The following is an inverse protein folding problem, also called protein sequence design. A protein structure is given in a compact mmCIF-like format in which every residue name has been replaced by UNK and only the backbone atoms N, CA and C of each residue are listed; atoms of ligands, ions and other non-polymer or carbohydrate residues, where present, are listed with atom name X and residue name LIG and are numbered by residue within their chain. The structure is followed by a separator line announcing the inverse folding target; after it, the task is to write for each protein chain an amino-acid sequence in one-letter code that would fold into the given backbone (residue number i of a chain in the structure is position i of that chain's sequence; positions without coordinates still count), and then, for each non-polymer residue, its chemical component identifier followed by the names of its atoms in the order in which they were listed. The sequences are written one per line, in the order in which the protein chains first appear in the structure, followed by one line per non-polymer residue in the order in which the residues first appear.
data_IF_445695795699
#
_entry.id   IF_445695795699
#
_cell.length_a   1.000
_cell.length_b   1.000
_cell.length_c   1.000
_cell.angle_alpha   90.00
_cell.angle_beta   90.00
_cell.angle_gamma   90.00
#
_symmetry.space_group_name_H-M   'P 1'
#
loop_
_entity.id
_entity.type
_entity.pdbx_description
1 polymer ?
#
# COMPACT_ATOMS: atom_id res chain seq x y z
N UNK A 1 23.25 -19.54 9.13
CA UNK A 1 21.74 -19.95 9.44
C UNK A 1 21.37 -19.01 9.65
N UNK A 2 21.75 -18.23 11.27
CA UNK A 2 21.41 -17.28 12.05
C UNK A 2 20.89 -15.80 11.56
N UNK A 3 21.27 -15.53 10.90
CA UNK A 3 20.96 -14.40 9.72
C UNK A 3 20.07 -14.60 8.64
N UNK A 4 19.62 -15.56 8.33
CA UNK A 4 18.91 -16.28 7.20
C UNK A 4 17.25 -16.49 7.57
N UNK A 5 16.83 -16.45 8.98
CA UNK A 5 15.91 -17.62 9.36
C UNK A 5 14.70 -16.56 9.00
N UNK A 6 14.36 -15.31 9.31
CA UNK A 6 13.55 -14.45 8.81
C UNK A 6 12.93 -14.62 7.28
N UNK A 7 14.15 -14.90 6.40
CA UNK A 7 13.61 -15.21 4.97
C UNK A 7 13.03 -16.75 4.89
N UNK A 8 13.60 -17.37 5.53
CA UNK A 8 12.92 -18.91 5.63
C UNK A 8 11.43 -18.64 6.04
N UNK A 9 11.55 -18.23 7.08
CA UNK A 9 10.05 -17.68 7.67
C UNK A 9 9.01 -16.92 7.08
N UNK A 10 9.40 -15.94 6.22
CA UNK A 10 8.70 -14.57 5.46
C UNK A 10 7.73 -15.99 3.98
N UNK A 11 9.34 -16.27 3.85
CA UNK A 11 8.97 -17.66 2.33
C UNK A 11 7.60 -18.44 2.80
N UNK A 12 7.83 -19.05 4.31
CA UNK A 12 6.65 -20.11 4.38
C UNK A 12 5.67 -19.77 4.56
N UNK A 13 5.38 -18.65 5.49
CA UNK A 13 4.26 -17.66 5.44
C UNK A 13 3.35 -17.20 4.37
N UNK A 14 4.93 -16.93 3.39
CA UNK A 14 4.11 -16.32 2.25
C UNK A 14 3.37 -17.57 1.48
N UNK A 15 4.18 -18.71 1.45
CA UNK A 15 3.40 -20.46 1.08
C UNK A 15 1.96 -20.63 0.98
N UNK A 16 2.39 -20.52 2.95
CA UNK A 16 0.87 -20.36 3.70
C UNK A 16 -0.05 -20.21 3.33
N UNK A 17 -0.18 -18.83 3.04
CA UNK A 17 -0.91 -17.95 2.44
C UNK A 17 -1.40 -17.89 1.14
N UNK A 18 -0.82 -18.25 0.37
CA UNK A 18 -0.88 -18.44 -1.14
C UNK A 18 -1.78 -19.62 -1.12
N UNK A 19 -1.19 -20.97 -1.09
CA UNK A 19 -1.59 -22.47 -0.49
C UNK A 19 -3.06 -22.10 0.12
N UNK A 20 -3.09 -21.58 1.43
CA UNK A 20 -3.93 -21.69 2.23
C UNK A 20 -5.28 -20.53 1.82
N UNK A 21 -5.26 -19.79 1.30
CA UNK A 21 -6.44 -18.26 0.44
C UNK A 21 -6.56 -18.94 -0.87
N UNK A 22 -5.87 -19.84 -1.52
CA UNK A 22 -6.44 -20.61 -2.60
C UNK A 22 -6.98 -22.05 -2.50
N UNK A 23 -6.64 -22.35 -1.61
CA UNK A 23 -7.16 -24.05 -1.90
C UNK A 23 -7.70 -24.56 -0.20
N UNK A 24 -7.69 -23.85 0.37
CA UNK A 24 -8.88 -24.40 2.12
C UNK A 24 -10.34 -23.16 1.40
N UNK A 25 -11.05 -23.98 2.26
CA UNK A 25 -12.46 -23.87 2.07
C UNK A 25 -12.80 -22.13 2.43
N UNK A 26 -13.46 -21.37 1.38
CA UNK A 26 -14.02 -19.90 1.72
C UNK A 26 -15.14 -20.23 1.99
N UNK A 27 -16.21 -19.49 3.32
CA UNK A 27 -17.73 -19.55 3.42
C UNK A 27 -17.82 -18.78 2.64
N UNK A 28 -19.15 -18.99 1.86
CA UNK A 28 -19.94 -18.58 0.16
C UNK A 28 -21.09 -17.61 1.24
N UNK A 29 -20.69 -16.32 1.20
CA UNK A 29 -21.12 -15.38 1.56
C UNK A 29 -22.35 -14.66 0.46
N UNK A 30 -23.57 -14.11 0.68
CA UNK A 30 -24.47 -13.54 -0.49
C UNK A 30 -23.56 -12.29 -1.28
N UNK A 31 -23.74 -12.47 -2.42
CA UNK A 31 -23.37 -11.81 -3.37
C UNK A 31 -21.67 -11.83 -3.34
N UNK A 32 -20.75 -11.64 -2.40
CA UNK A 32 -19.63 -11.93 -3.11
C UNK A 32 -19.14 -13.68 -3.00
N UNK A 33 -20.26 -14.38 -2.83
CA UNK A 33 -19.49 -15.65 -2.98
C UNK A 33 -17.95 -16.19 -2.36
N UNK A 34 -17.47 -16.79 -3.77
CA UNK A 34 -16.17 -17.30 -3.27
C UNK A 34 -14.86 -16.42 -3.77
N UNK A 35 -15.24 -15.38 -4.06
CA UNK A 35 -14.57 -14.11 -4.51
C UNK A 35 -14.01 -13.37 -3.28
N UNK A 36 -14.90 -14.20 -1.60
CA UNK A 36 -14.27 -13.92 -0.77
C UNK A 36 -12.72 -13.74 -0.44
N UNK A 37 -12.50 -15.04 -1.20
CA UNK A 37 -10.68 -14.96 -1.13
C UNK A 37 -9.65 -13.88 -1.44
N UNK A 38 -10.48 -12.98 -2.04
CA UNK A 38 -10.04 -11.70 -2.34
C UNK A 38 -9.44 -11.02 -0.81
N UNK A 39 -9.80 -10.80 0.32
CA UNK A 39 -9.59 -10.52 1.57
C UNK A 39 -8.01 -10.77 1.64
N UNK A 40 -7.34 -12.44 1.13
CA UNK A 40 -6.30 -13.04 1.75
C UNK A 40 -5.26 -11.89 0.74
N UNK A 41 -5.62 -11.72 0.06
CA UNK A 41 -4.87 -10.53 -1.14
C UNK A 41 -4.59 -9.79 -1.36
N UNK A 42 -5.64 -8.94 -1.28
CA UNK A 42 -6.09 -7.55 -1.60
C UNK A 42 -6.18 -6.54 -0.28
N UNK A 43 -6.27 -6.76 0.91
CA UNK A 43 -6.92 -6.03 1.94
C UNK A 43 -5.31 -6.46 2.94
N UNK A 44 -4.82 -7.33 2.26
CA UNK A 44 -3.50 -7.27 3.18
C UNK A 44 -2.49 -6.77 2.75
N UNK A 45 -2.91 -6.28 1.02
CA UNK A 45 -1.62 -5.47 0.44
C UNK A 45 -1.96 -4.22 1.14
N UNK A 46 -3.11 -3.97 1.64
CA UNK A 46 -3.38 -1.94 1.49
C UNK A 46 -3.08 -1.66 3.09
N UNK A 47 -2.87 -2.87 3.84
CA UNK A 47 -2.67 -2.73 5.11
C UNK A 47 -1.17 -2.90 5.25
N UNK A 48 -0.53 -3.77 4.44
CA UNK A 48 1.38 -3.59 4.10
C UNK A 48 1.69 -2.43 3.91
N UNK A 49 0.79 -1.94 2.53
CA UNK A 49 1.28 -0.43 2.38
C UNK A 49 0.81 0.74 3.40
N UNK A 50 -0.18 0.63 4.48
CA UNK A 50 -0.13 1.67 5.43
C UNK A 50 0.66 1.43 6.25
N UNK A 51 1.48 0.29 6.96
CA UNK A 51 2.68 0.21 8.01
C UNK A 51 3.50 0.39 7.11
N UNK A 52 4.28 0.11 6.04
CA UNK A 52 5.11 0.38 4.90
C UNK A 52 5.13 2.23 5.26
N UNK A 53 4.14 2.75 4.74
CA UNK A 53 4.21 4.38 4.83
C UNK A 53 4.32 4.87 6.64
N UNK A 54 3.43 3.83 7.14
CA UNK A 54 3.87 4.54 8.85
C UNK A 54 5.10 4.66 9.10
N UNK A 55 6.09 3.89 8.71
CA UNK A 55 7.07 4.25 9.29
C UNK A 55 8.00 4.69 8.27
N UNK A 56 8.21 4.85 6.77
CA UNK A 56 8.83 5.71 6.50
C UNK A 56 8.34 7.27 6.50
N UNK A 57 7.39 7.39 7.27
CA UNK A 57 6.71 9.06 7.60
C UNK A 57 7.36 9.39 8.97
N UNK A 58 7.92 8.10 9.94
CA UNK A 58 8.48 7.99 11.01
C UNK A 58 9.99 8.24 10.78
N UNK A 59 10.22 7.61 9.70
CA UNK A 59 11.92 7.98 9.30
C UNK A 59 11.99 9.33 8.91
N UNK A 60 10.92 9.24 8.21
CA UNK A 60 10.89 11.21 7.50
C UNK A 60 10.79 12.13 8.50
N UNK A 61 10.51 11.92 9.65
CA UNK A 61 10.56 12.66 10.93
C UNK A 61 11.86 13.07 11.67
N UNK A 62 12.44 11.05 11.61
CA UNK A 62 13.81 11.78 12.16
C UNK A 62 14.37 12.34 11.30
N UNK A 63 14.36 11.96 10.12
CA UNK A 63 15.44 12.99 8.84
C UNK A 63 15.39 14.08 9.81
N UNK A 64 14.21 14.87 9.47
CA UNK A 64 14.27 16.47 9.05
C UNK A 64 14.66 17.21 10.94
N UNK A 65 14.71 15.60 11.94
CA UNK A 65 14.95 16.56 13.00
C UNK A 65 16.67 16.45 13.16
N UNK A 66 17.42 14.85 12.28
CA UNK A 66 18.60 14.94 12.79
C UNK A 66 19.41 15.61 11.53
N UNK A 67 19.03 15.08 10.44
CA UNK A 67 19.77 15.89 9.02
C UNK A 67 20.31 14.33 8.50
N UNK A 68 20.47 13.67 9.64
CA UNK A 68 20.98 11.94 8.84
C UNK A 68 20.51 11.53 8.16
N UNK A 69 21.69 11.08 6.96
CA UNK A 69 20.71 10.63 5.13
C UNK A 69 20.37 9.29 5.83
N UNK A 70 20.99 8.87 6.95
CA UNK A 70 20.50 6.66 7.15
C UNK A 70 19.01 7.44 7.18
N UNK A 71 18.46 8.04 7.51
CA UNK A 71 16.62 7.86 8.32
C UNK A 71 16.36 8.05 6.44
N UNK A 72 17.05 9.02 5.88
CA UNK A 72 16.44 9.40 4.53
C UNK A 72 16.37 7.68 3.54
N UNK A 73 17.19 7.40 3.68
CA UNK A 73 17.64 6.22 3.12
C UNK A 73 16.31 4.81 3.72
N UNK A 74 16.34 4.99 5.16
CA UNK A 74 15.48 4.04 5.70
C UNK A 74 13.79 4.61 4.89
N UNK A 75 13.84 5.31 4.98
CA UNK A 75 12.27 6.09 4.89
C UNK A 75 12.11 6.12 3.04
N UNK A 76 13.07 5.97 2.53
CA UNK A 76 13.18 5.57 0.86
C UNK A 76 12.74 4.18 0.57
N UNK A 77 13.56 2.91 1.20
CA UNK A 77 13.26 1.78 1.49
C UNK A 77 11.76 0.91 1.68
N UNK A 78 11.06 1.85 3.08
CA UNK A 78 9.75 2.01 3.37
C UNK A 78 8.88 2.18 2.42
N UNK A 79 9.02 3.53 1.70
CA UNK A 79 8.06 3.92 0.69
C UNK A 79 8.36 3.04 -0.74
N UNK A 80 9.23 2.39 -1.14
CA UNK A 80 9.52 1.55 -2.10
C UNK A 80 8.80 0.13 -1.79
N UNK A 81 8.97 -0.32 -0.66
CA UNK A 81 8.16 -1.43 -0.16
C UNK A 81 6.30 -1.03 -0.23
N UNK A 82 6.15 0.27 0.18
CA UNK A 82 4.88 0.57 0.12
C UNK A 82 4.31 0.60 -1.13
N UNK A 83 5.09 1.08 -2.35
CA UNK A 83 4.58 1.09 -3.52
C UNK A 83 4.16 -0.03 -4.15
N UNK A 84 5.42 -1.12 -3.70
CA UNK A 84 5.16 -2.48 -4.48
C UNK A 84 4.06 -2.72 -3.72
N UNK A 85 3.37 -2.97 -2.48
CA UNK A 85 2.40 -3.37 -2.06
C UNK A 85 1.09 -3.12 -2.41
N UNK A 86 0.87 -1.35 -2.84
CA UNK A 86 0.12 -0.51 -3.42
C UNK A 86 -0.27 -1.44 -5.18
N UNK A 87 1.23 -0.91 -5.94
CA UNK A 87 0.65 -1.17 -7.38
C UNK A 87 0.27 -3.10 -6.86
N UNK A 88 0.52 -4.44 -6.18
CA UNK A 88 -0.43 -5.50 -5.78
C UNK A 88 -1.80 -5.59 -5.54
N UNK A 89 -1.99 -4.51 -4.46
CA UNK A 89 -3.16 -3.91 -3.65
C UNK A 89 -3.84 -4.03 -5.16
N UNK A 90 -3.52 -2.69 -6.22
CA UNK A 90 -4.55 -2.15 -7.48
C UNK A 90 -4.54 -3.21 -8.67
N UNK A 91 -3.78 -4.23 -8.44
CA UNK A 91 -3.59 -5.59 -9.59
C UNK A 91 -4.73 -6.52 -8.94
N UNK A 92 -4.41 -6.89 -7.49
CA UNK A 92 -5.59 -7.78 -6.82
C UNK A 92 -6.93 -7.34 -6.91
N UNK A 93 -7.30 -6.17 -6.31
CA UNK A 93 -8.15 -5.18 -6.66
C UNK A 93 -9.02 -4.70 -8.02
N UNK A 94 -8.33 -4.72 -8.82
CA UNK A 94 -8.95 -4.73 -10.29
C UNK A 94 -9.44 -6.36 -10.92
N UNK A 95 -8.78 -7.42 -10.44
CA UNK A 95 -9.44 -8.50 -10.45
C UNK A 95 -10.32 -8.93 -9.67
N UNK A 96 -10.45 -8.82 -8.37
CA UNK A 96 -11.42 -8.69 -7.50
C UNK A 96 -12.97 -7.64 -8.03
N UNK A 97 -12.17 -6.94 -8.62
CA UNK A 97 -13.80 -5.83 -9.18
C UNK A 97 -14.17 -6.70 -10.42
N UNK A 98 -13.56 -6.94 -11.32
CA UNK A 98 -13.89 -7.69 -12.28
C UNK A 98 -14.77 -8.98 -12.26
N UNK A 99 -14.87 -9.37 -10.92
CA UNK A 99 -15.40 -10.76 -10.58
C UNK A 99 -16.84 -10.76 -9.76
N UNK A 100 -16.62 -9.60 -8.99
CA UNK A 100 -17.72 -9.00 -8.20
C UNK A 100 -18.40 -8.11 -8.72
N UNK A 101 -18.01 -7.19 -9.62
CA UNK A 101 -19.01 -5.98 -10.21
C UNK A 101 -19.24 -5.98 -11.62
N UNK A 102 -18.03 -6.84 -12.33
CA UNK A 102 -18.35 -7.02 -13.76
C UNK A 102 -17.16 -6.56 -14.59
N UNK A 103 -16.65 -5.28 -14.23
CA UNK A 103 -15.12 -4.50 -14.66
C UNK A 103 -14.12 -4.37 -13.96
N UNK A 104 -13.06 -4.60 -14.51
CA UNK A 104 -11.70 -4.26 -13.84
C UNK A 104 -11.69 -3.03 -13.17
N UNK A 105 -12.50 -2.18 -13.82
CA UNK A 105 -12.90 -0.62 -12.79
C UNK A 105 -13.93 -0.05 -13.43
N UNK A 106 -14.69 0.31 -12.36
CA UNK A 106 -15.84 0.60 -12.19
C UNK A 106 -16.14 1.88 -12.55
N UNK A 107 -14.95 2.82 -11.86
CA UNK A 107 -14.55 4.42 -11.46
C UNK A 107 -15.14 4.74 -9.78
N UNK A 108 -15.40 3.41 -9.19
CA UNK A 108 -15.57 3.16 -7.61
C UNK A 108 -14.76 4.33 -7.01
N UNK A 109 -15.41 5.40 -5.82
CA UNK A 109 -14.59 6.48 -5.42
C UNK A 109 -13.43 5.70 -4.42
N UNK A 110 -13.42 4.51 -4.11
CA UNK A 110 -12.29 3.67 -3.02
C UNK A 110 -11.16 3.11 -4.44
N UNK A 111 -11.84 3.10 -5.23
CA UNK A 111 -10.72 2.32 -6.51
C UNK A 111 -9.94 3.92 -6.78
N UNK A 112 -10.76 5.05 -7.40
CA UNK A 112 -10.20 5.82 -7.71
C UNK A 112 -9.33 6.75 -6.78
N UNK A 113 -9.44 6.79 -5.11
CA UNK A 113 -9.00 7.04 -3.91
C UNK A 113 -7.91 6.59 -4.44
N UNK A 114 -7.57 5.29 -4.44
CA UNK A 114 -6.34 3.97 -4.41
C UNK A 114 -5.02 4.55 -5.19
N UNK A 115 -6.08 4.46 -6.76
CA UNK A 115 -4.81 4.78 -7.69
C UNK A 115 -4.35 6.53 -7.66
N UNK A 116 -5.06 7.28 -6.98
CA UNK A 116 -4.67 8.63 -6.49
C UNK A 116 -3.32 8.71 -5.47
N UNK A 117 -3.90 8.08 -4.15
CA UNK A 117 -2.73 7.86 -3.34
C UNK A 117 -1.73 7.10 -4.04
N UNK A 118 -1.56 5.86 -4.49
CA UNK A 118 -0.31 5.44 -5.40
C UNK A 118 0.23 6.15 -6.40
N UNK A 119 -0.13 6.93 -6.95
CA UNK A 119 0.20 7.92 -8.21
C UNK A 119 1.04 9.13 -7.13
N UNK A 120 0.25 9.18 -6.40
CA UNK A 120 1.05 10.66 -5.20
C UNK A 120 2.20 10.10 -4.92
N UNK A 121 2.82 8.82 -4.57
CA UNK A 121 4.33 7.89 -4.30
C UNK A 121 4.92 7.66 -5.39
N UNK A 122 4.26 7.23 -6.46
CA UNK A 122 5.36 8.03 -7.56
C UNK A 122 5.54 9.50 -8.21
N UNK A 123 4.45 9.72 -7.99
CA UNK A 123 5.18 11.22 -7.69
C UNK A 123 6.62 11.76 -6.58
N UNK A 124 6.70 11.22 -5.12
CA UNK A 124 7.35 11.04 -4.86
C UNK A 124 8.73 10.74 -5.26
N UNK A 125 8.77 9.36 -6.01
CA UNK A 125 10.30 8.82 -6.66
C UNK A 125 10.82 10.01 -7.52
N UNK A 126 9.66 10.17 -8.77
CA UNK A 126 10.15 11.21 -9.81
C UNK A 126 10.06 12.72 -8.96
N UNK A 127 9.85 13.71 -7.61
CA UNK A 127 10.52 14.89 -7.58
C UNK A 127 11.86 14.36 -7.02
N UNK A 128 11.80 13.19 -5.90
CA UNK A 128 13.36 12.55 -5.40
C UNK A 128 14.26 12.30 -6.44
N UNK A 129 14.14 12.01 -7.70
CA UNK A 129 15.41 11.84 -8.64
C UNK A 129 15.53 12.95 -9.16
N UNK A 130 14.97 14.01 -9.55
CA UNK A 130 14.80 15.21 -9.99
C UNK A 130 16.19 16.29 -9.20
N UNK A 131 16.35 15.73 -7.97
CA UNK A 131 17.25 16.53 -6.76
C UNK A 131 18.53 15.94 -6.76
N UNK A 132 19.30 16.32 -7.17
CA UNK A 132 21.20 15.74 -7.42
C UNK A 132 21.97 15.99 -5.51
N UNK A 133 21.44 17.90 -5.17
CA UNK A 133 21.90 17.16 -3.46
C UNK A 133 21.25 16.36 -2.74
N UNK A 134 21.88 15.52 -2.08
CA UNK A 134 21.59 14.88 -1.14
C UNK A 134 20.79 15.30 0.12
N UNK A 135 21.24 16.48 0.59
CA UNK A 135 20.53 16.98 1.88
C UNK A 135 19.35 17.54 1.36
N UNK A 136 19.23 18.35 0.49
CA UNK A 136 18.46 18.90 0.26
C UNK A 136 17.55 18.23 -0.47
N UNK A 137 17.33 16.99 -1.08
CA UNK A 137 16.80 15.86 -1.87
C UNK A 137 16.15 14.96 -0.58
N UNK A 138 16.74 14.70 0.67
CA UNK A 138 16.04 14.31 1.73
C UNK A 138 15.49 14.72 2.38
N UNK A 139 16.01 16.35 2.60
CA UNK A 139 14.48 17.71 3.37
C UNK A 139 13.44 17.56 2.39
N UNK A 140 13.45 17.89 1.24
CA UNK A 140 11.92 17.81 0.46
C UNK A 140 11.42 16.29 0.05
N UNK A 141 11.73 15.80 -0.29
CA UNK A 141 11.51 14.07 -0.02
C UNK A 141 10.69 13.66 1.44
N UNK A 142 11.12 14.00 2.73
CA UNK A 142 10.16 14.01 3.87
C UNK A 142 9.46 14.46 3.62
N UNK A 143 9.73 16.07 3.58
CA UNK A 143 8.59 16.95 3.77
C UNK A 143 7.49 16.41 2.74
N UNK A 144 7.47 15.94 1.65
CA UNK A 144 6.89 15.34 1.07
C UNK A 144 5.94 13.84 1.05
N UNK A 145 6.99 13.11 1.31
CA UNK A 145 6.26 11.78 2.52
C UNK A 145 5.45 11.90 3.55
N UNK A 146 5.81 13.18 4.16
CA UNK A 146 4.82 13.65 5.60
C UNK A 146 3.47 13.87 4.87
N UNK A 147 3.49 14.87 3.78
CA UNK A 147 2.59 15.09 3.33
C UNK A 147 1.31 14.34 2.70
N UNK A 148 2.09 13.35 1.85
CA UNK A 148 1.41 12.21 0.80
C UNK A 148 0.85 11.22 1.89
N UNK A 149 1.20 11.03 3.03
CA UNK A 149 0.95 10.07 3.83
C UNK A 149 -0.01 10.49 4.95
N UNK A 150 -0.43 11.95 5.14
CA UNK A 150 -1.53 12.63 5.40
C UNK A 150 -2.48 12.71 5.00
N UNK A 151 -2.77 12.64 3.19
CA UNK A 151 -3.69 12.91 2.60
C UNK A 151 -4.05 11.70 2.49
N UNK A 152 -2.72 10.56 2.17
CA UNK A 152 -3.52 9.45 1.83
C UNK A 152 -4.73 8.68 2.59
N UNK A 153 -4.39 8.90 3.96
CA UNK A 153 -5.12 8.17 5.52
C UNK A 153 -6.65 8.77 4.93
N UNK A 154 -7.21 9.82 4.77
CA UNK A 154 -8.70 10.60 4.84
C UNK A 154 -8.80 10.47 2.99
N UNK A 155 -7.95 10.01 2.59
CA UNK A 155 -8.28 9.74 0.79
C UNK A 155 -8.84 8.57 0.90
N UNK A 156 -8.67 7.30 1.57
CA UNK A 156 -8.75 5.98 1.60
C UNK A 156 -9.85 5.92 2.60
N UNK A 157 -9.99 6.55 3.69
CA UNK A 157 -10.75 6.42 4.71
C UNK A 157 -11.64 6.75 4.76
N UNK A 158 -12.13 8.85 4.68
CA UNK A 158 -13.18 9.18 4.89
C UNK A 158 -13.78 9.61 3.19
N UNK A 159 -13.30 9.82 2.17
CA UNK A 159 -14.23 9.95 0.95
C UNK A 159 -14.43 9.31 0.60
N UNK A 160 -14.39 7.68 0.62
CA UNK A 160 -15.41 6.62 0.04
C UNK A 160 -16.23 6.57 1.19
N UNK A 161 -16.42 7.02 2.11
CA UNK A 161 -17.75 6.98 3.19
C UNK A 161 -18.58 8.43 2.81
N UNK A 162 -18.21 9.16 2.63
CA UNK A 162 -18.51 10.71 2.06
C UNK A 162 -19.53 10.18 0.68
N UNK A 163 -19.19 8.91 -0.22
CA UNK A 163 -19.45 9.39 -1.71
C UNK A 163 -20.21 7.62 -1.56
N UNK A 164 -20.72 7.56 -2.33
CA UNK A 164 -21.27 6.04 -2.73
C UNK A 164 -20.62 4.99 -3.29
N UNK A 165 -20.08 4.41 -2.90
CA UNK A 165 -18.94 3.30 -3.34
C UNK A 165 -19.65 1.93 -3.04
N UNK A 166 -19.13 0.95 -4.06
CA UNK A 166 -19.38 -0.30 -4.19
C UNK A 166 -18.87 -1.24 -3.09
N UNK A 167 -17.67 -0.61 -2.46
CA UNK A 167 -16.88 -1.27 -1.40
C UNK A 167 -17.63 -1.96 0.14
N UNK A 168 -17.93 -2.99 0.44
CA UNK A 168 -18.15 -3.54 1.70
C UNK A 168 -17.52 -2.71 2.66
N UNK A 169 -18.52 -2.23 3.69
CA UNK A 169 -17.75 -1.53 4.68
C UNK A 169 -17.96 -0.09 4.67
N UNK A 170 -18.74 0.62 3.84
CA UNK A 170 -18.79 2.11 3.34
C UNK A 170 -19.71 2.99 4.44
#
# INVERSE_FOLDING_TARGET
MRQSWWKILTLGLLMYTLLGGLLLDAPRLPILNETIRALHFHVTMWFGMILMLLVAAWYSVKYLRSNDLKHDDIALEFTNAAILFGVLGIATGMLWAKFTWGDYWSGDPKQNASAIGLLMYFAYLILRGSLSDAQQRGRIAAVYNLFAFAAFIPLIFVLPRLTDSLHPGN
#
